data_IF_929001997467
#
_entry.id   IF_929001997467
#
_cell.length_a   1.000
_cell.length_b   1.000
_cell.length_c   1.000
_cell.angle_alpha   90.00
_cell.angle_beta   90.00
_cell.angle_gamma   90.00
#
_symmetry.space_group_name_H-M   'P 1'
#
loop_
_entity.id
_entity.type
_entity.pdbx_description
1 polymer ?
#
# COMPACT_ATOMS: atom_id res chain seq x y z
N UNK A 1 3.42 -3.15 15.07
CA UNK A 1 3.23 -2.31 13.93
C UNK A 1 4.29 -1.56 13.21
N UNK A 2 4.61 -2.37 11.80
CA UNK A 2 5.24 -1.86 11.05
C UNK A 2 5.09 -0.56 10.91
N UNK A 3 6.06 0.13 10.28
CA UNK A 3 5.54 1.78 10.37
C UNK A 3 5.99 1.75 9.22
N UNK A 4 5.69 2.64 8.50
CA UNK A 4 5.67 3.07 6.56
C UNK A 4 6.86 3.36 6.46
N UNK A 5 7.83 2.34 5.67
CA UNK A 5 8.63 2.96 5.43
C UNK A 5 9.17 4.32 4.68
N UNK A 6 10.44 4.69 5.46
CA UNK A 6 10.85 5.70 5.00
C UNK A 6 12.18 5.99 3.88
N UNK A 7 11.48 6.71 3.07
CA UNK A 7 12.56 6.90 2.05
C UNK A 7 14.05 7.78 2.45
N UNK A 8 15.02 6.95 1.59
CA UNK A 8 16.49 8.09 1.88
C UNK A 8 16.36 9.17 0.83
N UNK A 9 17.16 10.05 1.45
CA UNK A 9 17.75 11.14 0.94
C UNK A 9 17.85 11.24 -0.32
N UNK A 10 18.54 10.01 -0.76
CA UNK A 10 19.38 10.05 -2.16
C UNK A 10 18.07 9.99 -3.24
N UNK A 11 16.72 9.53 -3.00
CA UNK A 11 15.72 9.00 -3.61
C UNK A 11 14.85 9.93 -4.62
N UNK A 12 14.64 9.83 -5.39
CA UNK A 12 14.07 11.28 -6.10
C UNK A 12 12.35 10.72 -5.68
N UNK A 13 11.56 11.80 -4.77
CA UNK A 13 10.77 12.04 -4.40
C UNK A 13 9.37 11.20 -5.59
N UNK A 14 9.93 11.60 -6.77
CA UNK A 14 8.47 11.25 -7.86
C UNK A 14 8.61 9.90 -8.08
N UNK A 15 9.66 8.68 -7.54
CA UNK A 15 9.76 7.27 -7.38
C UNK A 15 8.54 6.92 -6.02
N UNK A 16 9.19 7.81 -4.93
CA UNK A 16 8.22 7.38 -3.62
C UNK A 16 7.00 7.34 -4.19
N UNK A 17 6.25 8.52 -4.89
CA UNK A 17 4.87 8.55 -4.94
C UNK A 17 4.33 7.46 -6.27
N UNK A 18 5.18 7.22 -6.93
CA UNK A 18 5.21 6.07 -8.03
C UNK A 18 4.97 4.87 -7.21
N UNK A 19 5.70 4.42 -6.52
CA UNK A 19 5.76 3.15 -5.95
C UNK A 19 4.80 2.62 -4.81
N UNK A 20 4.19 4.05 -4.09
CA UNK A 20 2.60 3.66 -3.80
C UNK A 20 1.95 3.53 -4.03
N UNK A 21 1.57 3.68 -5.65
CA UNK A 21 0.77 2.69 -6.71
C UNK A 21 0.84 1.78 -6.94
N UNK A 22 2.05 0.55 -6.82
CA UNK A 22 2.23 -0.48 -7.32
C UNK A 22 1.72 -1.43 -6.08
N UNK A 23 1.76 -2.77 -6.57
CA UNK A 23 1.58 -3.87 -5.87
C UNK A 23 2.67 -4.42 -5.20
N UNK A 24 3.26 -5.36 -4.40
CA UNK A 24 3.82 -5.42 -3.46
C UNK A 24 4.77 -6.52 -4.66
N UNK A 25 4.12 -7.14 -5.65
CA UNK A 25 4.96 -8.39 -6.39
C UNK A 25 5.93 -7.37 -7.70
N UNK A 26 4.83 -5.98 -7.53
CA UNK A 26 5.72 -5.44 -8.99
C UNK A 26 7.03 -4.15 -8.00
N UNK A 27 6.68 -4.19 -7.35
CA UNK A 27 7.62 -3.60 -5.89
C UNK A 27 8.95 -4.59 -5.50
N UNK A 28 8.89 -5.87 -5.60
CA UNK A 28 9.81 -6.43 -5.71
C UNK A 28 10.56 -6.91 -6.71
N UNK A 29 9.79 -6.89 -7.82
CA UNK A 29 10.53 -6.84 -9.68
C UNK A 29 11.34 -5.75 -9.26
N UNK A 30 10.73 -4.54 -9.36
CA UNK A 30 11.74 -3.02 -9.29
C UNK A 30 12.66 -3.21 -8.45
N UNK A 31 12.85 -3.59 -7.22
CA UNK A 31 14.11 -3.97 -5.98
C UNK A 31 15.00 -4.67 -6.78
N UNK A 32 14.53 -6.21 -7.16
CA UNK A 32 15.54 -6.70 -8.17
C UNK A 32 15.63 -6.18 -8.83
N UNK A 33 15.56 -5.41 -9.94
CA UNK A 33 15.93 -4.90 -10.89
C UNK A 33 17.37 -3.29 -10.64
N UNK A 34 16.69 -2.77 -9.27
CA UNK A 34 17.69 -1.73 -9.09
C UNK A 34 18.77 -2.28 -8.49
N UNK A 35 18.66 -3.23 -7.57
CA UNK A 35 19.96 -4.24 -7.48
C UNK A 35 20.82 -5.21 -8.54
N UNK A 36 20.50 -5.39 -9.47
CA UNK A 36 20.54 -6.57 -10.55
C UNK A 36 21.07 -5.71 -11.83
N UNK A 37 20.39 -4.82 -12.17
CA UNK A 37 19.76 -4.09 -13.66
C UNK A 37 19.67 -5.36 -14.36
N UNK A 38 19.15 -6.24 -14.71
CA UNK A 38 18.90 -7.12 -15.36
C UNK A 38 17.50 -7.03 -16.20
N UNK A 39 17.59 -7.01 -17.41
CA UNK A 39 16.75 -6.56 -18.22
C UNK A 39 15.64 -7.62 -18.35
N UNK A 40 15.38 -8.59 -17.91
CA UNK A 40 14.59 -9.80 -17.88
C UNK A 40 13.25 -9.39 -17.36
N UNK A 41 13.26 -8.46 -16.15
CA UNK A 41 11.94 -8.12 -15.57
C UNK A 41 11.29 -7.91 -16.20
N UNK A 42 9.85 -7.66 -16.03
CA UNK A 42 8.64 -6.36 -16.64
C UNK A 42 8.39 -4.87 -15.51
N UNK A 43 9.72 -4.04 -15.94
CA UNK A 43 9.79 -3.18 -14.77
C UNK A 43 9.12 -2.15 -15.61
N UNK A 44 8.68 -1.39 -14.87
CA UNK A 44 8.16 0.02 -15.82
C UNK A 44 8.98 0.85 -16.57
N UNK A 45 9.01 1.57 -17.27
CA UNK A 45 9.90 2.51 -18.25
C UNK A 45 10.77 3.24 -17.66
N UNK A 46 9.50 3.97 -16.69
CA UNK A 46 10.21 5.04 -15.69
C UNK A 46 10.99 4.80 -14.86
N UNK A 47 11.35 3.71 -14.41
CA UNK A 47 12.12 3.09 -13.35
C UNK A 47 13.36 2.67 -13.73
N UNK A 48 13.32 2.02 -14.89
CA UNK A 48 14.60 1.75 -15.71
C UNK A 48 14.92 3.05 -16.36
N UNK A 49 14.53 4.34 -16.52
CA UNK A 49 14.75 5.54 -16.76
C UNK A 49 15.92 6.22 -15.84
N UNK A 50 14.89 6.12 -14.64
CA UNK A 50 15.13 6.75 -13.14
C UNK A 50 16.46 6.00 -12.95
N UNK A 51 16.67 4.77 -12.70
CA UNK A 51 17.89 3.81 -12.19
C UNK A 51 18.98 3.92 -13.19
N UNK A 52 18.70 4.07 -14.73
CA UNK A 52 20.02 4.78 -15.37
C UNK A 52 20.73 5.44 -15.03
N UNK A 53 19.85 6.96 -14.76
CA UNK A 53 20.76 8.18 -14.70
C UNK A 53 20.84 8.19 -13.22
N UNK A 54 20.98 7.62 -12.05
CA UNK A 54 21.11 7.16 -11.07
C UNK A 54 22.49 6.31 -10.70
N UNK A 55 23.29 7.43 -9.56
CA UNK A 55 24.74 6.47 -9.09
C UNK A 55 24.43 5.11 -8.35
N UNK A 56 25.37 4.24 -7.45
CA UNK A 56 25.13 3.11 -6.96
C UNK A 56 24.48 3.13 -5.88
N UNK A 57 24.50 4.23 -5.22
CA UNK A 57 23.99 4.63 -3.72
C UNK A 57 22.66 5.17 -3.77
N UNK A 58 22.53 5.47 -4.93
CA UNK A 58 20.62 6.12 -5.48
C UNK A 58 20.22 4.67 -5.66
N UNK A 59 20.85 3.79 -6.30
CA UNK A 59 20.03 2.64 -6.83
C UNK A 59 19.85 1.91 -5.48
N UNK A 60 20.82 1.41 -4.66
CA UNK A 60 20.58 0.76 -3.44
C UNK A 60 19.60 1.41 -2.91
N UNK A 61 19.34 2.31 -2.58
CA UNK A 61 18.05 3.58 -1.85
C UNK A 61 17.14 2.60 -2.14
N UNK A 62 16.97 2.85 -3.66
CA UNK A 62 15.89 2.54 -4.52
C UNK A 62 15.52 1.40 -4.43
N UNK A 63 16.61 -0.03 -4.57
CA UNK A 63 16.18 -1.25 -4.29
C UNK A 63 15.51 -1.62 -2.87
N UNK A 64 16.21 -1.06 -1.52
CA UNK A 64 15.75 -1.43 -0.28
C UNK A 64 14.26 -0.69 0.46
N UNK A 65 14.33 0.49 -0.41
CA UNK A 65 12.32 1.12 -0.33
C UNK A 65 11.96 0.34 -0.68
N UNK A 66 11.99 0.00 -2.12
CA UNK A 66 11.41 -1.00 -2.88
C UNK A 66 10.87 -1.99 -2.26
N UNK A 67 12.10 -3.37 -1.92
CA UNK A 67 11.71 -4.33 -1.01
C UNK A 67 11.00 -3.78 0.80
N UNK A 68 11.35 -3.15 1.09
CA UNK A 68 10.81 -2.91 2.42
C UNK A 68 9.30 -2.34 1.98
N UNK A 69 8.91 -1.45 0.96
CA UNK A 69 7.61 -1.00 0.52
C UNK A 69 6.45 -2.54 0.34
N UNK A 70 7.23 -3.39 -0.34
CA UNK A 70 6.82 -4.52 -0.37
C UNK A 70 6.44 -5.63 0.65
N UNK A 71 7.31 -5.67 1.64
CA UNK A 71 6.74 -6.12 2.92
C UNK A 71 5.94 -5.37 4.03
N UNK A 72 6.05 -4.20 3.77
CA UNK A 72 5.07 -3.44 4.35
C UNK A 72 3.46 -3.38 3.82
N UNK A 73 3.57 -3.65 2.48
CA UNK A 73 2.19 -4.01 1.66
C UNK A 73 1.67 -5.53 2.10
N UNK A 74 2.81 -6.36 1.58
CA UNK A 74 2.61 -7.70 2.38
C UNK A 74 1.78 -8.05 3.40
N UNK A 75 2.25 -7.71 4.60
CA UNK A 75 1.80 -7.59 5.99
C UNK A 75 0.67 -6.91 6.09
N UNK A 76 0.07 -5.65 5.27
CA UNK A 76 -0.74 -5.19 5.75
C UNK A 76 -2.32 -5.50 5.16
N UNK A 77 -1.83 -6.30 3.83
CA UNK A 77 -3.08 -6.95 3.04
C UNK A 77 -3.34 -8.41 4.30
N UNK A 78 -2.01 -8.75 4.92
CA UNK A 78 -2.52 -10.39 5.44
C UNK A 78 -3.24 -9.28 6.91
N UNK A 79 -3.41 -8.71 7.48
CA UNK A 79 -4.21 -8.10 8.35
C UNK A 79 -5.46 -7.02 8.67
N UNK A 80 -5.77 -6.72 6.78
CA UNK A 80 -6.93 -6.20 6.52
C UNK A 80 -7.88 -7.12 6.29
N UNK A 81 -8.07 -8.33 6.02
CA UNK A 81 -8.68 -9.78 6.49
C UNK A 81 -9.92 -9.02 7.28
N UNK A 82 -11.22 -9.14 6.90
CA UNK A 82 -13.03 -8.67 6.95
C UNK A 82 -13.08 -9.71 7.50
N UNK A 83 -12.80 -10.69 8.09
CA UNK A 83 -13.03 -11.59 8.88
C UNK A 83 -13.05 -11.60 10.23
N UNK A 84 -13.25 -10.29 10.98
CA UNK A 84 -13.69 -9.75 12.16
C UNK A 84 -15.02 -9.18 12.17
N UNK A 85 -16.20 -10.34 11.48
CA UNK A 85 -17.42 -9.86 11.71
C UNK A 85 -17.85 -10.70 13.88
N UNK A 86 -17.25 -9.49 14.53
CA UNK A 86 -17.89 -9.50 15.40
C UNK A 86 -19.03 -8.58 15.90
N UNK A 87 -20.12 -9.12 15.68
CA UNK A 87 -21.05 -8.93 16.20
C UNK A 87 -21.69 -8.21 17.81
N UNK A 88 -21.19 -7.28 17.71
CA UNK A 88 -21.47 -6.73 19.32
C UNK A 88 -22.50 -5.33 18.81
N UNK A 89 -24.12 -6.33 18.61
CA UNK A 89 -25.30 -6.12 18.85
C UNK A 89 -25.18 -5.49 20.42
N UNK A 90 -24.76 -4.55 20.56
CA UNK A 90 -25.15 -3.24 22.02
C UNK A 90 -26.12 -2.77 22.25
N UNK A 91 -26.82 -3.18 22.71
CA UNK A 91 -27.68 -2.97 23.90
C UNK A 91 -27.80 -1.54 24.62
N UNK A 92 -28.16 -0.54 23.51
CA UNK A 92 -28.14 0.61 24.34
C UNK A 92 -29.94 1.53 24.16
N UNK A 93 -30.68 1.64 25.28
CA UNK A 93 -32.14 1.42 25.10
C UNK A 93 -32.82 3.09 24.44
N UNK A 94 -33.98 3.53 23.76
CA UNK A 94 -34.12 4.11 23.63
C UNK A 94 -33.89 5.70 24.94
N UNK A 95 -34.79 6.58 24.49
CA UNK A 95 -36.74 6.72 24.41
C UNK A 95 -36.93 8.00 23.87
N UNK A 96 -38.56 7.88 22.78
CA UNK A 96 -38.99 8.66 22.28
C UNK A 96 -38.97 9.64 21.11
N UNK A 97 -39.44 10.14 20.12
CA UNK A 97 -40.95 10.51 20.01
C UNK A 97 -41.16 10.39 18.63
N UNK A 98 -42.53 10.58 18.25
CA UNK A 98 -43.07 11.09 17.11
C UNK A 98 -43.18 10.55 15.75
N UNK A 99 -44.61 10.24 15.27
CA UNK A 99 -45.15 10.75 14.06
C UNK A 99 -45.17 10.55 13.08
N UNK A 100 -45.85 9.52 11.97
CA UNK A 100 -46.45 9.92 10.57
C UNK A 100 -47.52 8.67 10.71
N UNK A 101 -48.72 9.59 10.52
CA UNK A 101 -49.81 8.77 10.24
C UNK A 101 -49.45 7.62 9.05
N UNK A 102 -50.90 6.17 8.73
CA UNK A 102 -51.93 6.03 8.28
C UNK A 102 -52.15 4.59 7.91
N UNK A 103 -53.37 4.62 8.43
CA UNK A 103 -54.22 3.03 7.32
C UNK A 103 -53.59 2.17 8.28
N UNK A 104 -54.61 1.36 9.22
CA UNK A 104 -55.87 0.55 8.61
C UNK A 104 -57.48 0.23 9.65
N UNK A 105 -58.08 1.29 8.95
CA UNK A 105 -59.77 1.03 9.29
C UNK A 105 -59.93 -0.33 8.17
N UNK A 106 -60.33 -1.44 8.75
CA UNK A 106 -61.09 -2.31 8.20
C UNK A 106 -61.86 -3.04 9.12
#
# INVERSE_FOLDING_TARGET
>A
MSSSPEPADEMPSFLVERFAEHSPAELQTIATYAETREPALEVPDYVVQAVALQDDAARTAIAEYADQLATYLETREETDDPDDEKDVSGDHGGPRIGRWDALNME
#
